data_IF_365204269360
#
_entry.id   IF_365204269360
#
_cell.length_a   1.000
_cell.length_b   1.000
_cell.length_c   1.000
_cell.angle_alpha   90.00
_cell.angle_beta   90.00
_cell.angle_gamma   90.00
#
_symmetry.space_group_name_H-M   'P 1'
#
loop_
_entity.id
_entity.type
_entity.pdbx_description
1 polymer ?
#
# COMPACT_ATOMS: atom_id res chain seq x y z
N UNK A 1 -20.70 -9.63 0.89
CA UNK A 1 -19.19 -9.53 2.08
C UNK A 1 -19.83 -9.14 3.31
N UNK A 2 -19.37 -9.68 4.26
CA UNK A 2 -19.90 -8.99 5.79
C UNK A 2 -18.80 -8.09 6.64
N UNK A 3 -17.67 -8.27 5.81
CA UNK A 3 -16.96 -7.65 6.62
C UNK A 3 -15.80 -7.07 5.95
N UNK A 4 -14.72 -6.84 6.80
CA UNK A 4 -13.40 -6.37 5.65
C UNK A 4 -12.17 -6.25 7.21
N UNK A 5 -10.86 -6.34 6.75
CA UNK A 5 -9.99 -6.43 7.22
C UNK A 5 -9.16 -5.25 6.83
N UNK A 6 -8.58 -3.95 7.22
CA UNK A 6 -8.26 -2.87 7.49
C UNK A 6 -6.83 -2.78 7.91
N UNK A 7 -5.31 -2.26 7.03
CA UNK A 7 -4.28 -2.33 7.66
C UNK A 7 -3.70 -0.99 7.15
N UNK A 8 -3.08 -0.49 8.57
CA UNK A 8 -2.89 1.25 8.32
C UNK A 8 -2.28 1.36 10.12
N UNK A 9 -2.05 2.29 10.33
CA UNK A 9 -1.45 2.54 11.50
C UNK A 9 -1.93 3.56 12.50
N UNK A 10 -1.80 3.81 14.04
CA UNK A 10 -1.92 4.82 14.67
C UNK A 10 -1.19 5.90 14.94
N UNK A 11 -1.48 7.31 14.63
CA UNK A 11 -0.90 8.49 14.46
C UNK A 11 -0.27 8.79 16.36
N UNK A 12 1.20 9.19 16.20
CA UNK A 12 1.12 9.38 17.73
C UNK A 12 0.51 10.57 18.29
N UNK A 13 0.16 11.06 19.07
CA UNK A 13 -0.70 11.68 19.73
C UNK A 13 0.08 13.26 19.61
N UNK A 14 1.89 13.21 20.50
CA UNK A 14 2.55 14.46 20.83
C UNK A 14 3.00 14.22 19.39
N UNK A 15 2.95 15.18 18.48
CA UNK A 15 3.78 15.10 17.24
C UNK A 15 4.66 16.72 17.27
N UNK A 16 5.93 16.24 17.98
CA UNK A 16 6.87 17.33 18.14
C UNK A 16 7.58 18.14 16.85
N UNK A 17 7.51 19.07 17.17
CA UNK A 17 7.64 20.61 16.35
C UNK A 17 8.71 19.95 15.20
N UNK A 18 8.77 19.73 13.51
CA UNK A 18 9.84 18.85 13.37
C UNK A 18 9.82 17.26 12.36
N UNK A 19 8.51 17.02 13.34
CA UNK A 19 8.73 15.27 12.99
C UNK A 19 8.09 15.08 11.68
N UNK A 20 9.07 14.06 11.15
CA UNK A 20 9.25 13.59 9.77
C UNK A 20 7.97 12.32 9.06
N UNK A 21 7.97 12.26 8.42
CA UNK A 21 6.87 10.84 7.88
C UNK A 21 7.25 9.86 8.59
N UNK A 22 8.90 9.20 8.86
CA UNK A 22 9.51 8.18 9.31
C UNK A 22 9.24 8.03 11.09
N UNK A 23 8.72 8.87 11.29
CA UNK A 23 8.31 8.77 12.99
C UNK A 23 6.77 9.29 13.54
N UNK A 24 6.03 9.23 12.53
CA UNK A 24 4.97 9.71 12.48
C UNK A 24 4.02 9.16 13.15
N UNK A 25 3.75 7.57 12.73
CA UNK A 25 3.08 6.74 13.68
C UNK A 25 3.44 5.86 14.86
N UNK A 26 2.95 5.05 15.72
CA UNK A 26 3.24 4.62 17.08
C UNK A 26 2.93 3.07 17.17
N UNK A 27 1.69 2.54 16.33
CA UNK A 27 1.40 1.69 16.50
C UNK A 27 1.09 0.95 14.74
N UNK A 28 1.55 -0.31 14.34
CA UNK A 28 0.91 -0.85 13.18
C UNK A 28 -0.42 -1.42 13.57
N UNK A 29 -1.82 -1.09 12.87
CA UNK A 29 -2.80 -1.59 13.58
C UNK A 29 -3.69 -2.69 11.92
N UNK A 30 -3.81 -3.72 12.51
CA UNK A 30 -5.28 -4.61 11.51
C UNK A 30 -6.32 -4.23 12.51
N UNK A 31 -7.58 -3.51 11.66
CA UNK A 31 -8.85 -3.46 12.20
C UNK A 31 -9.68 -4.32 11.11
N UNK A 32 -10.77 -5.06 12.11
CA UNK A 32 -11.69 -6.05 11.50
C UNK A 32 -13.29 -4.41 11.36
N UNK A 33 -13.56 -3.87 10.16
CA UNK A 33 -14.87 -3.57 10.27
C UNK A 33 -16.22 -4.39 9.27
N UNK A 34 -17.06 -4.54 10.32
CA UNK A 34 -18.45 -5.00 10.34
C UNK A 34 -19.04 -4.00 9.17
N UNK A 35 -18.95 -4.36 7.50
CA UNK A 35 -20.03 -3.68 6.70
C UNK A 35 -21.08 -3.03 6.88
N UNK A 36 -21.99 -4.20 7.62
CA UNK A 36 -23.43 -4.46 7.78
C UNK A 36 -23.83 -3.84 9.14
N UNK A 37 -23.25 -3.42 10.25
CA UNK A 37 -23.67 -2.79 11.26
C UNK A 37 -22.49 -1.59 11.87
N UNK A 38 -21.60 -1.55 11.09
CA UNK A 38 -20.77 -0.48 11.05
C UNK A 38 -19.50 -0.53 12.62
N UNK A 39 -19.49 -1.79 12.78
CA UNK A 39 -18.57 -1.68 13.84
C UNK A 39 -17.21 -2.41 13.88
N UNK A 40 -16.31 -1.24 14.24
CA UNK A 40 -15.21 -2.06 14.02
C UNK A 40 -14.47 -2.35 15.88
N UNK A 41 -13.62 -3.21 15.46
CA UNK A 41 -12.63 -4.13 16.65
C UNK A 41 -10.88 -4.24 15.71
N UNK A 42 -10.08 -3.91 17.14
CA UNK A 42 -8.60 -4.10 16.92
C UNK A 42 -8.50 -5.63 16.36
N UNK A 43 -7.66 -5.92 15.69
CA UNK A 43 -7.58 -7.71 15.35
C UNK A 43 -5.82 -7.70 16.06
N UNK A 44 -5.58 -6.86 15.39
CA UNK A 44 -3.70 -6.95 15.40
C UNK A 44 -3.57 -5.56 16.01
N UNK A 45 -2.28 -5.06 17.39
CA UNK A 45 -1.86 -3.74 17.59
C UNK A 45 -0.05 -4.48 17.50
N UNK A 46 0.57 -3.45 16.73
CA UNK A 46 1.78 -3.77 16.80
C UNK A 46 2.92 -2.94 16.84
N UNK A 47 3.55 -3.48 17.27
CA UNK A 47 4.92 -2.31 17.63
C UNK A 47 6.16 -3.28 17.17
N UNK A 48 6.85 -2.70 16.23
CA UNK A 48 8.16 -3.87 15.78
C UNK A 48 9.26 -3.03 16.55
N UNK A 49 10.01 -4.25 17.45
CA UNK A 49 11.08 -4.48 17.96
C UNK A 49 12.61 -3.86 17.67
N UNK A 50 13.35 -3.48 18.64
CA UNK A 50 14.40 -2.50 18.24
C UNK A 50 15.67 -3.23 17.00
N UNK A 51 15.64 -4.70 17.14
CA UNK A 51 16.15 -5.30 16.21
C UNK A 51 15.75 -5.14 14.61
N UNK A 52 14.97 -4.89 14.46
CA UNK A 52 13.67 -4.53 13.26
C UNK A 52 13.49 -3.14 13.49
N UNK A 53 14.17 -2.19 13.72
CA UNK A 53 13.94 -0.68 13.47
C UNK A 53 15.08 0.20 13.44
N UNK A 54 14.67 1.23 12.73
CA UNK A 54 16.28 2.44 13.24
C UNK A 54 16.54 2.91 14.80
N UNK A 55 15.46 3.35 15.31
CA UNK A 55 15.38 3.98 16.26
C UNK A 55 13.56 4.00 17.62
N UNK A 56 13.59 4.41 18.35
CA UNK A 56 12.69 4.11 19.35
C UNK A 56 11.62 4.48 18.70
N UNK A 57 11.89 5.94 18.07
CA UNK A 57 10.78 6.49 17.26
C UNK A 57 10.33 6.25 15.90
N UNK A 58 11.04 5.42 15.23
CA UNK A 58 10.46 5.04 14.35
C UNK A 58 9.33 4.33 13.66
N UNK A 59 8.36 4.97 12.86
CA UNK A 59 7.04 5.41 12.53
C UNK A 59 7.06 3.77 11.95
N UNK A 60 5.72 3.42 12.73
CA UNK A 60 5.19 2.10 13.00
C UNK A 60 3.70 1.53 12.54
N UNK A 61 3.50 1.30 10.85
CA UNK A 61 2.53 1.17 10.35
C UNK A 61 2.80 -0.04 9.36
N UNK A 62 1.37 -1.00 9.39
CA UNK A 62 0.89 -1.98 8.08
C UNK A 62 0.94 -1.28 7.23
N UNK A 63 1.60 -1.55 6.27
CA UNK A 63 1.51 -1.18 4.91
C UNK A 63 0.17 -2.33 3.75
N UNK A 64 0.98 -2.70 2.81
CA UNK A 64 0.31 -3.35 2.04
C UNK A 64 0.56 -5.08 2.16
N UNK A 65 -0.04 -5.91 1.29
CA UNK A 65 0.06 -7.15 1.84
C UNK A 65 -0.71 -7.84 0.83
N UNK A 66 -0.83 -9.48 0.94
CA UNK A 66 -1.73 -10.02 0.60
C UNK A 66 -2.34 -11.39 1.44
N UNK A 67 -4.18 -11.38 0.60
CA UNK A 67 -4.75 -12.66 1.66
C UNK A 67 -4.72 -13.22 0.31
N UNK A 68 -4.28 -15.18 0.79
CA UNK A 68 -4.75 -15.90 0.06
C UNK A 68 -5.22 -16.92 1.24
N UNK A 69 -6.16 -17.45 0.57
CA UNK A 69 -7.06 -18.23 1.03
C UNK A 69 -6.91 -17.25 2.68
N UNK A 70 -6.87 -18.30 3.78
CA UNK A 70 -7.10 -17.87 5.49
C UNK A 70 -5.38 -17.30 5.98
N UNK A 71 -4.87 -17.23 4.70
CA UNK A 71 -3.39 -16.50 4.97
C UNK A 71 -3.06 -15.00 4.78
N UNK A 72 -3.23 -13.85 5.72
CA UNK A 72 -2.39 -12.94 5.40
C UNK A 72 -1.16 -12.83 5.14
N UNK A 73 -0.78 -12.26 4.49
CA UNK A 73 0.86 -11.53 4.55
C UNK A 73 0.76 -10.22 4.55
N UNK A 74 0.99 -9.84 5.42
CA UNK A 74 1.15 -7.99 5.52
C UNK A 74 2.94 -7.65 5.90
N UNK A 75 3.17 -6.28 5.51
CA UNK A 75 4.11 -5.77 5.83
C UNK A 75 4.11 -4.62 6.86
N UNK A 76 5.24 -4.02 7.43
CA UNK A 76 5.45 -3.02 8.37
C UNK A 76 6.92 -2.24 7.20
N UNK A 77 7.66 -1.67 7.60
CA UNK A 77 8.33 -0.93 6.99
C UNK A 77 9.60 -1.74 6.60
N UNK A 78 9.85 -2.34 7.22
CA UNK A 78 11.16 -3.63 7.53
C UNK A 78 11.21 -4.62 7.96
N UNK A 79 9.76 -5.49 7.95
CA UNK A 79 9.27 -6.81 8.71
C UNK A 79 7.84 -7.40 8.00
N UNK A 80 8.10 -8.94 7.22
CA UNK A 80 7.05 -9.82 7.04
C UNK A 80 6.10 -10.13 8.08
N UNK A 81 5.12 -10.13 8.10
CA UNK A 81 4.49 -11.16 8.90
C UNK A 81 3.62 -12.04 8.30
N UNK A 82 3.23 -13.25 8.79
CA UNK A 82 2.11 -13.92 7.90
C UNK A 82 1.34 -14.65 9.57
N UNK A 83 -0.06 -14.22 9.26
CA UNK A 83 -0.93 -14.19 10.52
C UNK A 83 -2.38 -15.51 9.38
N UNK A 84 -2.29 -16.44 10.46
CA UNK A 84 -3.79 -17.14 10.48
C UNK A 84 -5.27 -16.73 10.74
N UNK A 85 -6.17 -16.66 9.41
CA UNK A 85 -7.58 -15.58 9.79
C UNK A 85 -8.20 -16.96 10.34
N UNK A 86 -9.75 -16.26 11.09
CA UNK A 86 -9.84 -15.15 11.60
C UNK A 86 -9.42 -14.85 12.73
N UNK A 87 -8.48 -15.88 13.41
CA UNK A 87 -7.99 -15.61 15.00
C UNK A 87 -6.89 -14.39 14.73
N UNK A 88 -5.63 -14.25 14.26
CA UNK A 88 -4.98 -13.31 13.55
C UNK A 88 -3.55 -13.89 14.45
N UNK A 89 -3.18 -15.90 14.30
CA UNK A 89 -2.60 -16.05 14.52
C UNK A 89 -0.95 -15.93 14.28
N UNK A 90 0.05 -15.34 14.61
CA UNK A 90 1.35 -14.79 13.51
C UNK A 90 2.01 -16.58 13.88
N UNK A 91 1.85 -16.88 12.05
CA UNK A 91 2.89 -18.22 11.53
C UNK A 91 3.71 -18.13 11.26
N UNK A 92 4.21 -16.85 10.74
CA UNK A 92 5.37 -16.33 10.16
C UNK A 92 6.09 -15.24 10.62
N UNK A 93 7.19 -14.83 10.65
CA UNK A 93 7.87 -13.55 10.74
C UNK A 93 9.47 -13.53 10.03
N UNK A 94 9.50 -12.45 9.08
CA UNK A 94 10.96 -12.31 8.44
C UNK A 94 11.21 -11.25 8.50
N UNK A 95 12.39 -10.16 8.83
CA UNK A 95 12.72 -9.44 8.72
C UNK A 95 14.44 -9.14 8.04
N UNK A 96 14.73 -8.56 6.60
CA UNK A 96 16.14 -8.66 6.43
C UNK A 96 16.21 -7.72 6.03
N UNK A 97 18.11 -7.71 6.08
CA UNK A 97 18.76 -6.42 6.10
C UNK A 97 18.65 -5.02 4.77
N UNK A 98 18.21 -5.65 3.73
CA UNK A 98 17.58 -5.66 2.56
C UNK A 98 16.10 -4.37 2.40
N UNK A 99 15.41 -5.00 3.88
CA UNK A 99 14.38 -4.29 3.90
C UNK A 99 14.00 -3.26 4.52
N UNK A 100 13.91 -1.70 3.54
CA UNK A 100 13.92 -0.41 3.94
C UNK A 100 12.57 -0.22 3.35
N UNK A 101 11.38 0.84 4.26
CA UNK A 101 10.74 1.29 3.46
C UNK A 101 9.58 0.39 2.36
N UNK A 102 9.58 -1.00 3.27
CA UNK A 102 8.42 -2.04 2.56
C UNK A 102 7.53 -1.64 2.06
N UNK A 103 7.06 -1.69 1.07
CA UNK A 103 5.03 -1.51 0.68
C UNK A 103 4.39 -2.25 0.15
N UNK A 104 5.01 -3.24 -0.15
CA UNK A 104 4.00 -4.83 -0.51
C UNK A 104 4.85 -5.65 -0.34
N UNK A 105 4.18 -6.83 0.20
CA UNK A 105 4.34 -7.97 -0.05
C UNK A 105 3.58 -8.95 -0.19
N UNK A 106 4.04 -10.05 -1.46
CA UNK A 106 3.02 -11.60 -2.18
C UNK A 106 3.68 -12.55 -1.80
N UNK A 107 3.29 -13.44 -1.70
CA UNK A 107 3.50 -15.55 -1.76
C UNK A 107 3.65 -14.94 -3.37
N UNK A 108 4.42 -16.21 -3.73
CA UNK A 108 4.95 -16.41 -5.06
C UNK A 108 3.97 -17.61 -5.70
N UNK A 109 3.41 -18.47 -6.51
CA UNK A 109 3.71 -19.61 -6.96
C UNK A 109 4.03 -21.09 -6.17
N UNK A 110 5.31 -20.36 -6.85
CA UNK A 110 6.53 -21.48 -5.97
C UNK A 110 7.12 -21.74 -4.53
N UNK A 111 5.87 -20.85 -3.78
CA UNK A 111 6.04 -20.75 -2.02
C UNK A 111 6.81 -20.27 -1.62
N UNK A 112 7.71 -19.18 -2.57
CA UNK A 112 8.69 -17.83 -2.40
C UNK A 112 8.18 -16.88 -1.55
N UNK A 113 8.74 -15.54 -1.56
CA UNK A 113 7.93 -14.27 -1.32
C UNK A 113 8.36 -13.03 -2.18
N UNK A 114 7.90 -12.27 -2.65
CA UNK A 114 8.74 -11.21 -3.19
C UNK A 114 7.46 -9.82 -2.20
N UNK A 115 9.12 -8.68 -2.38
CA UNK A 115 8.80 -7.72 -1.51
C UNK A 115 9.21 -6.67 -2.36
N UNK A 116 8.67 -5.10 -2.57
CA UNK A 116 8.72 -4.12 -2.65
C UNK A 116 9.48 -3.63 -1.67
N UNK A 117 10.90 -3.09 -1.90
CA UNK A 117 11.50 -2.40 -0.45
C UNK A 117 11.90 -1.27 -1.33
N UNK A 118 10.79 -0.17 -1.04
CA UNK A 118 10.79 1.10 -1.76
C UNK A 118 11.77 1.71 -1.47
N UNK A 119 12.20 1.44 0.12
CA UNK A 119 13.59 2.96 0.39
C UNK A 119 14.95 2.01 -0.45
N UNK A 120 14.83 1.19 -1.10
CA UNK A 120 16.18 0.84 -1.78
C UNK A 120 16.02 0.82 -3.49
N UNK A 121 14.45 1.01 -3.52
CA UNK A 121 14.02 1.35 -5.06
C UNK A 121 14.36 -0.27 -5.61
N UNK A 122 14.10 -0.95 -5.00
CA UNK A 122 14.59 -2.49 -5.28
C UNK A 122 13.47 -3.86 -4.99
N UNK A 123 13.16 -4.43 -5.73
CA UNK A 123 12.56 -6.32 -5.27
C UNK A 123 13.10 -7.16 -5.22
N UNK A 124 12.67 -7.73 -4.20
CA UNK A 124 13.11 -8.95 -3.40
C UNK A 124 12.62 -10.20 -3.95
N UNK A 125 13.02 -11.22 -4.30
CA UNK A 125 12.46 -12.71 -4.21
C UNK A 125 12.85 -13.34 -2.97
N UNK A 126 12.71 -14.15 -1.73
CA UNK A 126 13.39 -14.74 -0.56
C UNK A 126 12.55 -16.26 -0.68
N UNK A 127 13.24 -16.64 0.05
CA UNK A 127 12.35 -18.15 0.67
C UNK A 127 12.12 -17.59 2.02
N UNK A 128 11.60 -19.05 2.51
CA UNK A 128 10.64 -18.59 3.82
C UNK A 128 11.85 -19.08 5.13
N UNK A 129 13.11 -19.21 4.67
CA UNK A 129 14.11 -18.81 5.86
C UNK A 129 14.62 -17.17 5.50
N UNK A 130 14.52 -16.87 4.67
CA UNK A 130 14.72 -15.48 4.72
C UNK A 130 15.96 -15.19 3.37
N UNK A 131 16.28 -16.66 3.01
CA UNK A 131 17.49 -16.84 1.64
C UNK A 131 17.01 -16.12 0.76
N UNK A 132 17.97 -14.78 0.44
CA UNK A 132 17.72 -13.81 -0.91
C UNK A 132 17.98 -15.02 -2.68
N UNK A 133 16.74 -15.50 -2.97
CA UNK A 133 16.84 -15.62 -4.05
C UNK A 133 17.41 -15.36 -5.30
N UNK A 134 16.36 -13.78 -5.84
CA UNK A 134 16.33 -12.86 -6.71
C UNK A 134 16.54 -11.48 -5.95
N UNK A 135 17.26 -10.44 -6.74
CA UNK A 135 16.62 -9.30 -6.64
C UNK A 135 16.85 -7.65 -8.03
N UNK A 136 15.93 -7.67 -8.06
CA UNK A 136 16.04 -6.43 -9.04
C UNK A 136 15.60 -5.42 -8.67
N UNK A 137 16.84 -4.29 -9.56
CA UNK A 137 16.54 -2.69 -9.41
C UNK A 137 15.40 -2.36 -9.96
N UNK A 138 14.57 -1.67 -9.99
CA UNK A 138 13.11 -0.98 -10.90
C UNK A 138 13.86 0.51 -11.14
N UNK A 139 15.29 0.53 -11.30
CA UNK A 139 15.24 1.60 -12.56
C UNK A 139 16.01 1.07 -13.55
N UNK A 140 15.73 -0.34 -13.77
CA UNK A 140 16.55 -0.97 -14.96
C UNK A 140 17.81 -1.12 -15.05
N UNK A 141 18.55 -0.60 -13.85
CA UNK A 141 20.15 -0.46 -13.57
C UNK A 141 20.37 -1.57 -13.01
N UNK A 142 21.47 -2.27 -13.04
CA UNK A 142 22.53 -3.38 -11.64
C UNK A 142 21.83 -3.08 -10.00
N UNK A 143 21.57 -3.98 -9.40
CA UNK A 143 21.09 -3.88 -8.19
C UNK A 143 22.15 -3.92 -7.41
N UNK A 144 22.15 -2.83 -6.60
CA UNK A 144 23.11 -2.21 -5.52
C UNK A 144 23.93 -1.25 -5.85
N UNK A 145 23.42 -1.09 -7.19
CA UNK A 145 24.63 0.00 -7.93
C UNK A 145 24.40 1.37 -7.02
N UNK A 146 23.33 1.66 -6.18
CA UNK A 146 23.20 2.58 -5.79
C UNK A 146 23.28 2.73 -3.93
N UNK A 147 23.46 1.17 -3.52
CA UNK A 147 23.29 0.91 -1.91
C UNK A 147 24.12 -0.24 -2.10
N UNK A 148 24.68 -0.49 -0.61
CA UNK A 148 26.00 -1.47 -0.28
C UNK A 148 24.77 -2.93 0.88
N UNK A 149 25.16 -3.89 -0.12
CA UNK A 149 25.08 -5.15 0.39
C UNK A 149 24.93 -5.42 1.96
N UNK A 150 26.17 -4.71 2.26
CA UNK A 150 26.87 -4.69 3.51
C UNK A 150 26.20 -3.62 4.83
N UNK A 151 25.32 -2.73 4.40
CA UNK A 151 24.16 -2.04 5.45
C UNK A 151 23.13 -2.54 5.72
N UNK A 152 22.74 -2.76 6.76
CA UNK A 152 21.29 -3.28 7.69
C UNK A 152 20.31 -2.00 7.40
N UNK A 153 19.70 -2.44 6.24
CA UNK A 153 19.18 -0.95 6.08
C UNK A 153 17.53 -0.53 6.87
N UNK A 154 17.08 -2.23 7.73
CA UNK A 154 16.52 -1.48 9.09
C UNK A 154 17.04 -0.65 10.05
N UNK A 155 18.10 -0.50 9.91
CA UNK A 155 18.50 0.52 11.04
C UNK A 155 18.50 1.82 10.16
N UNK A 156 18.61 2.33 8.96
CA UNK A 156 18.70 3.45 8.20
C UNK A 156 17.10 4.30 8.43
N UNK A 157 16.61 5.21 9.21
CA UNK A 157 15.63 5.83 9.25
C UNK A 157 14.77 6.02 7.76
N UNK A 158 15.50 6.57 6.89
CA UNK A 158 15.08 6.92 5.34
C UNK A 158 16.18 6.87 4.74
N UNK A 159 15.95 6.59 3.45
CA UNK A 159 16.59 6.42 1.91
C UNK A 159 16.32 7.49 0.69
N UNK A 160 15.55 8.61 1.19
CA UNK A 160 14.57 10.01 0.46
C UNK A 160 15.47 10.68 0.00
N UNK A 161 15.90 11.18 -0.95
CA UNK A 161 14.15 11.21 -1.75
C UNK A 161 15.12 9.71 -2.66
N UNK A 162 13.92 8.84 -2.80
CA UNK A 162 13.65 7.74 -3.79
C UNK A 162 13.46 8.00 -5.34
N UNK A 163 14.11 7.48 -6.12
CA UNK A 163 14.10 7.65 -7.73
C UNK A 163 13.01 6.90 -8.57
N UNK A 164 12.17 5.96 -7.85
CA UNK A 164 11.64 5.21 -8.23
C UNK A 164 10.49 5.19 -7.33
N UNK A 165 10.15 4.87 -6.26
CA UNK A 165 9.39 4.44 -5.26
C UNK A 165 8.98 3.39 -5.61
N UNK A 166 8.79 1.77 -6.01
CA UNK A 166 8.16 1.31 -5.96
C UNK A 166 6.93 0.94 -4.73
N UNK A 167 5.84 0.60 -5.27
CA UNK A 167 4.84 0.54 -4.32
C UNK A 167 4.24 -0.91 -4.14
N UNK A 168 3.80 -1.84 -5.23
CA UNK A 168 3.12 -3.09 -5.07
C UNK A 168 4.11 -3.72 -6.32
N UNK A 169 3.97 -5.14 -5.52
CA UNK A 169 4.71 -6.28 -6.70
C UNK A 169 3.65 -7.12 -6.94
N UNK A 170 3.67 -7.83 -7.90
CA UNK A 170 2.86 -8.70 -8.32
C UNK A 170 3.13 -9.89 -9.01
N UNK A 171 2.49 -10.85 -9.22
CA UNK A 171 3.25 -11.85 -10.62
C UNK A 171 1.79 -11.76 -11.54
N UNK A 172 2.16 -11.88 -13.11
CA UNK A 172 1.20 -12.46 -13.97
C UNK A 172 1.63 -13.72 -14.95
N UNK A 173 1.39 -15.09 -14.46
CA UNK A 173 1.96 -16.09 -14.54
C UNK A 173 3.63 -16.76 -14.46
N UNK A 174 4.24 -16.35 -15.15
CA UNK A 174 5.79 -16.09 -14.96
C UNK A 174 6.67 -14.66 -14.57
N UNK A 175 5.83 -14.27 -14.80
CA UNK A 175 6.32 -12.60 -15.08
C UNK A 175 6.33 -11.81 -13.78
N UNK A 176 7.35 -11.11 -13.23
CA UNK A 176 7.46 -10.28 -11.79
C UNK A 176 7.03 -8.71 -12.42
N UNK A 177 5.93 -8.32 -11.74
CA UNK A 177 5.40 -7.19 -12.30
C UNK A 177 5.80 -6.25 -11.15
N UNK A 178 6.04 -5.01 -10.84
CA UNK A 178 5.91 -4.13 -9.99
C UNK A 178 5.67 -2.83 -10.52
N UNK A 179 4.50 -1.72 -9.70
CA UNK A 179 4.31 -0.42 -10.14
C UNK A 179 5.61 0.60 -9.23
N UNK A 180 5.91 1.41 -10.37
CA UNK A 180 6.53 2.35 -9.96
C UNK A 180 5.81 3.92 -9.90
N UNK A 181 6.19 4.46 -8.83
CA UNK A 181 5.29 5.68 -8.35
C UNK A 181 5.56 6.53 -8.97
N UNK A 182 6.99 6.74 -9.30
CA UNK A 182 7.47 8.25 -10.37
C UNK A 182 7.10 8.36 -11.87
N UNK A 183 7.30 7.26 -12.37
CA UNK A 183 7.48 6.76 -13.67
C UNK A 183 6.02 6.65 -14.19
N UNK A 184 5.18 6.54 -13.02
CA UNK A 184 3.32 6.19 -13.68
C UNK A 184 2.80 5.09 -14.20
N UNK A 185 3.84 4.30 -13.93
CA UNK A 185 3.87 2.65 -15.12
C UNK A 185 3.98 1.27 -13.67
N UNK A 186 3.37 0.24 -14.79
CA UNK A 186 4.35 -1.24 -13.72
C UNK A 186 4.91 -1.38 -14.78
N UNK A 187 6.00 -1.71 -14.48
CA UNK A 187 7.20 -2.91 -15.31
C UNK A 187 7.33 -4.39 -14.69
N UNK A 188 7.62 -5.12 -16.13
CA UNK A 188 8.17 -6.60 -15.25
C UNK A 188 9.31 -6.60 -15.33
N UNK A 189 9.92 -6.89 -14.27
CA UNK A 189 11.46 -6.96 -13.65
C UNK A 189 11.99 -8.25 -14.44
N UNK A 190 11.36 -9.76 -14.68
CA UNK A 190 12.06 -10.74 -15.58
C UNK A 190 12.02 -10.90 -16.56
N UNK A 191 11.34 -10.04 -17.70
CA UNK A 191 11.09 -9.80 -18.79
C UNK A 191 10.99 -8.40 -19.45
N UNK A 192 12.36 -8.08 -19.77
CA UNK A 192 12.26 -6.53 -19.50
C UNK A 192 11.95 -5.97 -20.87
N UNK A 193 11.38 -5.07 -20.82
CA UNK A 193 10.39 -4.18 -22.05
C UNK A 193 9.26 -4.19 -22.06
N UNK A 194 8.58 -5.22 -21.35
CA UNK A 194 6.98 -4.53 -20.92
C UNK A 194 6.85 -3.92 -19.72
N UNK A 195 5.99 -3.45 -20.08
CA UNK A 195 5.17 -2.29 -19.34
C UNK A 195 3.35 -1.70 -19.29
N UNK A 196 3.51 -1.64 -18.70
CA UNK A 196 1.95 -1.05 -18.30
C UNK A 196 1.58 0.36 -18.02
N UNK A 197 1.53 0.99 -18.97
CA UNK A 197 1.46 2.77 -18.92
C UNK A 197 0.34 3.24 -18.55
N UNK A 198 0.72 3.78 -16.99
CA UNK A 198 -0.61 4.34 -16.42
C UNK A 198 -0.72 5.86 -16.96
N UNK A 199 0.36 6.41 -16.99
CA UNK A 199 0.39 8.06 -17.27
C UNK A 199 -0.87 8.93 -16.40
N UNK A 200 -1.77 8.29 -15.60
CA UNK A 200 -2.40 9.57 -15.59
C UNK A 200 -2.30 10.14 -14.32
N UNK A 201 -1.49 9.60 -12.88
CA UNK A 201 -0.94 10.15 -11.99
C UNK A 201 0.05 8.54 -11.00
N UNK A 202 0.47 9.46 -10.03
CA UNK A 202 1.39 8.30 -9.45
C UNK A 202 0.80 7.35 -8.72
N UNK A 203 1.21 5.74 -9.44
CA UNK A 203 -0.12 4.72 -8.73
C UNK A 203 0.47 4.14 -7.28
N UNK A 204 -0.13 3.49 -6.88
CA UNK A 204 0.45 3.06 -5.59
C UNK A 204 0.01 1.41 -5.30
N UNK A 205 -1.33 0.91 -5.85
CA UNK A 205 -1.59 -0.74 -5.79
C UNK A 205 -1.32 -0.91 -6.94
N UNK A 206 -1.32 -2.43 -7.14
CA UNK A 206 -1.76 -3.10 -8.78
C UNK A 206 -2.02 -4.53 -8.59
N UNK A 207 -3.19 -4.32 -8.07
CA UNK A 207 -4.16 -5.79 -7.69
C UNK A 207 -4.88 -6.15 -8.75
N UNK A 208 -4.35 -7.60 -9.10
CA UNK A 208 -4.31 -8.37 -10.02
C UNK A 208 -6.10 -9.13 -9.27
N UNK A 209 -6.96 -8.94 -9.85
CA UNK A 209 -8.42 -9.72 -10.04
C UNK A 209 -8.90 -10.28 -11.08
N UNK A 210 -9.18 -11.58 -11.79
CA UNK A 210 -9.81 -11.98 -13.14
C UNK A 210 -8.94 -11.65 -13.77
N UNK A 211 -9.43 -11.13 -15.13
CA UNK A 211 -9.18 -10.81 -16.31
C UNK A 211 -8.48 -8.91 -16.04
N UNK A 212 -8.33 -8.51 -14.93
CA UNK A 212 -8.26 -7.19 -14.87
C UNK A 212 -7.09 -6.88 -13.79
N UNK A 213 -5.75 -5.66 -13.85
CA UNK A 213 -5.23 -5.19 -12.68
C UNK A 213 -6.09 -3.66 -12.93
N UNK A 214 -5.98 -3.82 -11.45
CA UNK A 214 -6.41 -2.20 -10.72
C UNK A 214 -5.58 -1.62 -9.74
N UNK A 215 -4.96 -0.32 -10.40
CA UNK A 215 -4.63 0.52 -9.76
C UNK A 215 -4.66 1.83 -9.28
N UNK A 216 -4.74 2.23 -7.89
CA UNK A 216 -5.33 3.14 -7.38
C UNK A 216 -3.75 4.27 -7.65
N UNK A 217 -4.65 5.44 -7.85
CA UNK A 217 -3.54 7.02 -7.74
C UNK A 217 -4.08 7.78 -6.88
N UNK A 218 -2.82 8.36 -6.58
CA UNK A 218 -2.34 9.27 -5.22
C UNK A 218 -3.61 10.74 -5.05
N UNK A 219 -4.03 10.51 -6.20
CA UNK A 219 -5.05 12.19 -6.26
C UNK A 219 -6.64 10.97 -6.29
N UNK A 220 -6.79 10.45 -6.29
CA UNK A 220 -8.25 9.69 -6.50
C UNK A 220 -9.16 9.33 -7.54
N UNK A 221 -7.90 8.38 -7.96
CA UNK A 221 -8.49 7.80 -9.54
C UNK A 221 -8.32 6.06 -9.31
N UNK A 222 -8.65 5.29 -9.96
CA UNK A 222 -8.84 3.96 -10.24
C UNK A 222 -8.47 3.55 -11.65
N UNK A 223 -7.70 3.10 -12.09
CA UNK A 223 -6.71 2.92 -13.43
C UNK A 223 -7.26 0.97 -13.39
N UNK A 224 -8.05 1.12 -14.37
CA UNK A 224 -8.10 -0.36 -15.04
C UNK A 224 -7.29 -0.50 -16.36
N UNK A 225 -6.20 -2.15 -16.13
CA UNK A 225 -5.74 -2.60 -17.30
C UNK A 225 -6.03 -3.92 -17.06
N UNK A 226 -6.14 -4.46 -18.31
CA UNK A 226 -6.70 -5.45 -19.03
C UNK A 226 -5.06 -6.18 -18.74
N UNK A 227 -5.51 -7.52 -18.26
CA UNK A 227 -4.47 -8.63 -18.04
C UNK A 227 -3.64 -8.97 -19.22
N UNK A 228 -4.56 -9.75 -19.98
CA UNK A 228 -3.52 -10.03 -21.17
C UNK A 228 -3.24 -8.65 -22.03
N UNK A 229 -4.08 -7.76 -22.50
CA UNK A 229 -3.18 -6.75 -23.17
C UNK A 229 -1.88 -5.95 -22.43
N UNK A 230 -2.23 -5.94 -21.47
CA UNK A 230 -1.38 -5.19 -20.57
C UNK A 230 -1.64 -3.40 -20.83
N UNK A 231 -2.93 -3.33 -21.48
CA UNK A 231 -3.32 -2.07 -21.81
C UNK A 231 -4.07 -1.23 -20.75
N UNK A 232 -4.30 -0.14 -21.00
CA UNK A 232 -5.13 0.47 -19.50
C UNK A 232 -6.31 0.45 -20.63
N UNK A 233 -7.44 -0.04 -20.02
CA UNK A 233 -8.63 -0.34 -20.53
C UNK A 233 -9.93 0.89 -20.06
N UNK A 234 -9.92 1.81 -18.66
CA UNK A 234 -10.45 2.55 -18.48
C UNK A 234 -9.98 3.25 -17.12
N UNK A 235 -10.08 4.50 -16.95
CA UNK A 235 -9.71 5.66 -15.55
C UNK A 235 -11.00 5.86 -15.35
N UNK A 236 -11.30 6.05 -13.67
CA UNK A 236 -12.25 6.11 -13.10
C UNK A 236 -12.01 7.33 -11.63
N UNK A 237 -12.46 8.56 -11.89
CA UNK A 237 -12.18 9.80 -11.01
C UNK A 237 -13.11 9.66 -9.91
N UNK A 238 -13.03 9.26 -9.01
CA UNK A 238 -13.78 9.05 -7.83
C UNK A 238 -14.01 10.50 -7.20
N UNK A 239 -13.39 11.40 -7.52
CA UNK A 239 -13.85 13.20 -6.98
C UNK A 239 -15.12 13.30 -7.86
N UNK A 240 -15.35 12.76 -9.02
CA UNK A 240 -16.71 13.14 -9.74
C UNK A 240 -17.92 12.21 -8.97
N UNK A 241 -17.17 11.29 -8.06
CA UNK A 241 -18.16 10.28 -8.02
C UNK A 241 -18.80 10.66 -6.03
N UNK A 242 -18.41 12.04 -5.78
CA UNK A 242 -17.52 12.18 -4.07
C UNK A 242 -18.30 13.74 -4.16
N UNK A 243 -18.24 14.14 -2.91
CA UNK A 243 -18.73 15.40 -2.17
C UNK A 243 -17.49 16.06 -2.76
N UNK A 244 -18.24 17.36 -3.61
CA UNK A 244 -17.05 18.06 -4.73
C UNK A 244 -16.48 19.75 -3.80
N UNK A 245 -16.91 19.68 -2.77
CA UNK A 245 -16.53 20.52 -1.88
C UNK A 245 -15.27 19.57 -0.68
N UNK A 246 -15.01 18.64 -0.88
CA UNK A 246 -14.35 17.80 -0.40
C UNK A 246 -13.02 17.40 -0.50
N UNK A 247 -11.62 17.21 -0.28
CA UNK A 247 -10.72 16.33 -0.32
C UNK A 247 -11.02 14.58 0.19
N UNK A 248 -11.12 13.97 -0.78
CA UNK A 248 -10.57 12.96 -0.50
C UNK A 248 -9.44 12.30 0.25
N UNK A 249 -7.91 12.62 0.77
CA UNK A 249 -7.35 12.08 0.74
C UNK A 249 -5.75 11.33 -0.21
N UNK A 250 -5.24 10.42 -0.06
CA UNK A 250 -4.82 10.13 -0.18
C UNK A 250 -4.70 8.76 -0.58
N UNK A 251 -5.43 8.58 -1.93
CA UNK A 251 -5.67 7.22 -2.45
C UNK A 251 -4.79 6.15 -1.87
N UNK A 252 -5.28 4.86 -1.12
CA UNK A 252 -4.06 3.76 -1.01
C UNK A 252 -5.19 2.35 -0.68
N UNK A 253 -4.35 1.24 -1.41
CA UNK A 253 -5.86 0.12 -0.74
C UNK A 253 -7.08 0.29 -1.85
N UNK A 254 -7.24 -0.98 -1.87
CA UNK A 254 -8.89 -0.97 -2.97
C UNK A 254 -9.09 -2.94 -2.69
N UNK A 255 -10.12 -2.71 -3.05
CA UNK A 255 -11.05 -4.06 -2.98
C UNK A 255 -12.09 -4.33 -4.20
N UNK A 256 -11.57 -4.60 -5.13
CA UNK A 256 -13.04 -5.25 -5.92
C UNK A 256 -14.09 -6.06 -5.15
N UNK A 257 -15.38 -5.75 -5.16
CA UNK A 257 -16.40 -6.59 -4.63
C UNK A 257 -16.91 -7.27 -6.08
N UNK A 258 -17.12 -6.65 -6.84
CA UNK A 258 -17.62 -7.56 -7.97
C UNK A 258 -17.18 -6.56 -9.39
N UNK A 259 -17.55 -6.92 -10.26
CA UNK A 259 -17.41 -5.93 -11.58
C UNK A 259 -17.69 -4.36 -11.67
N UNK A 260 -18.46 -3.82 -10.76
CA UNK A 260 -19.02 -2.62 -10.69
C UNK A 260 -18.67 -1.70 -9.03
N UNK A 261 -18.59 -2.70 -7.95
CA UNK A 261 -18.43 -1.87 -6.96
C UNK A 261 -17.02 -2.21 -6.60
N UNK A 262 -16.02 -1.08 -5.52
CA UNK A 262 -15.29 -1.27 -5.59
C UNK A 262 -14.82 -1.13 -3.92
N UNK A 263 -14.01 -1.31 -2.89
CA UNK A 263 -13.82 -0.29 -1.30
C UNK A 263 -12.54 0.25 -2.53
N UNK A 264 -12.46 1.48 -1.56
CA UNK A 264 -10.93 2.34 -1.75
C UNK A 264 -10.84 2.80 -0.38
N UNK A 265 -9.69 2.81 -0.07
CA UNK A 265 -9.08 3.77 1.29
C UNK A 265 -8.36 5.09 1.13
N UNK A 266 -8.73 5.68 2.00
CA UNK A 266 -8.57 7.16 1.83
C UNK A 266 -7.43 7.96 2.80
N UNK A 267 -6.45 8.25 2.76
CA UNK A 267 -5.52 8.60 4.09
C UNK A 267 -5.76 10.21 4.30
N UNK A 268 -6.49 10.68 4.87
CA UNK A 268 -6.45 12.39 5.11
C UNK A 268 -5.01 13.03 5.02
N UNK A 269 -4.85 14.12 4.13
CA UNK A 269 -4.09 14.87 3.64
C UNK A 269 -3.76 15.81 4.82
N UNK A 270 -2.01 16.15 5.20
CA UNK A 270 -1.77 16.62 6.23
C UNK A 270 -1.04 18.02 5.89
N UNK A 271 -1.16 18.78 6.81
CA UNK A 271 -0.46 19.83 6.16
C UNK A 271 1.64 19.96 6.72
N UNK A 272 2.13 19.09 7.34
CA UNK A 272 3.32 18.89 7.19
C UNK A 272 3.94 17.96 6.22
N UNK A 273 3.10 17.37 5.24
CA UNK A 273 3.60 16.30 4.32
C UNK A 273 4.09 17.20 3.22
N UNK A 274 3.72 18.75 3.10
CA UNK A 274 3.72 19.32 1.73
C UNK A 274 5.30 19.42 1.30
N UNK A 275 5.85 18.91 1.64
CA UNK A 275 7.51 19.31 1.12
C UNK A 275 7.96 18.10 -0.17
N UNK A 276 7.10 17.48 -0.17
CA UNK A 276 6.63 16.13 -1.30
C UNK A 276 5.94 16.93 -2.53
N UNK A 277 5.56 17.99 -2.52
CA UNK A 277 5.17 18.77 -3.82
C UNK A 277 4.30 17.85 -5.10
N UNK A 278 2.96 17.74 -4.19
CA UNK A 278 1.52 17.20 -5.16
C UNK A 278 0.72 18.50 -5.16
N UNK A 279 1.30 19.52 -6.81
CA UNK A 279 0.33 20.60 -7.19
C UNK A 279 -0.94 20.70 -7.10
N UNK A 280 -1.53 19.34 -6.64
CA UNK A 280 -3.13 18.89 -6.91
C UNK A 280 -3.42 19.78 -5.48
N UNK A 281 -2.59 19.24 -4.51
CA UNK A 281 -2.57 19.66 -2.47
C UNK A 281 -2.83 21.25 -2.96
N UNK A 282 -1.70 21.73 -3.26
CA UNK A 282 -1.77 23.31 -3.39
C UNK A 282 -2.77 23.86 -4.10
N UNK A 283 -3.63 23.60 -4.98
CA UNK A 283 -4.94 24.03 -5.47
C UNK A 283 -6.12 24.05 -4.86
N UNK A 284 -6.37 22.78 -3.73
CA UNK A 284 -7.54 22.18 -3.27
C UNK A 284 -7.21 22.99 -2.13
N UNK A 285 -6.19 23.64 -1.28
CA UNK A 285 -5.80 24.01 0.26
C UNK A 285 -6.16 25.87 0.01
N UNK A 286 -5.73 26.42 -1.40
CA UNK A 286 -6.20 27.67 -2.01
C UNK A 286 -8.05 27.88 -2.21
N UNK A 287 -8.09 26.68 -2.73
CA UNK A 287 -10.13 26.76 -2.45
C UNK A 287 -10.79 26.83 -1.35
N UNK A 288 -10.42 26.37 -0.44
CA UNK A 288 -10.91 26.01 0.95
C UNK A 288 -11.74 25.03 1.32
N UNK A 289 -11.10 23.78 0.75
CA UNK A 289 -11.89 22.66 0.94
C UNK A 289 -11.38 21.75 1.82
N UNK A 290 -12.68 21.16 2.79
CA UNK A 290 -12.17 20.41 3.78
C UNK A 290 -11.39 19.26 3.76
N UNK A 291 -10.49 18.71 4.30
CA UNK A 291 -10.13 17.93 4.28
C UNK A 291 -11.26 16.49 4.67
N UNK A 292 -11.17 15.34 4.62
CA UNK A 292 -11.74 14.32 5.01
C UNK A 292 -10.86 13.61 5.96
N UNK A 293 -11.51 12.85 6.53
CA UNK A 293 -10.94 12.22 8.05
C UNK A 293 -10.30 10.82 7.39
N UNK A 294 -9.59 10.02 7.77
CA UNK A 294 -8.83 9.12 6.91
C UNK A 294 -10.20 7.75 6.94
N UNK A 295 -10.43 7.77 5.77
CA UNK A 295 -11.70 6.73 5.67
C UNK A 295 -11.54 5.46 4.58
N UNK A 296 -12.69 5.07 4.23
CA UNK A 296 -12.92 3.89 3.14
C UNK A 296 -13.94 3.77 2.96
N UNK A 297 -14.44 4.41 1.33
CA UNK A 297 -15.85 4.68 1.06
C UNK A 297 -15.83 3.05 -0.35
N UNK A 298 -17.20 3.01 -0.72
CA UNK A 298 -17.68 2.01 -1.60
C UNK A 298 -18.22 2.70 -2.88
N UNK A 299 -17.78 2.17 -3.80
CA UNK A 299 -17.78 3.11 -5.75
C UNK A 299 -18.93 2.05 -6.12
N UNK A 300 -19.98 2.61 -6.78
CA UNK A 300 -20.16 1.87 -7.81
C UNK A 300 -19.38 2.54 -9.66
N UNK A 301 -18.58 2.17 -10.04
CA UNK A 301 -17.85 2.43 -10.59
C UNK A 301 -18.65 2.45 -12.25
N UNK A 302 -19.61 1.82 -12.29
CA UNK A 302 -21.13 1.89 -13.66
C UNK A 302 -21.41 2.95 -13.42
N UNK A 303 -21.98 2.99 -12.32
CA UNK A 303 -22.99 4.28 -11.77
C UNK A 303 -22.62 5.82 -11.72
N UNK A 304 -21.22 5.41 -11.46
CA UNK A 304 -20.95 6.98 -10.97
C UNK A 304 -20.84 7.34 -9.80
N UNK A 305 -21.05 6.60 -8.60
CA UNK A 305 -21.05 7.09 -7.78
C UNK A 305 -20.99 6.49 -6.44
N UNK A 306 -20.61 7.05 -5.00
CA UNK A 306 -20.33 6.90 -3.79
C UNK A 306 -21.26 5.78 -3.25
N UNK A 307 -21.38 4.24 -2.61
CA UNK A 307 -22.43 4.11 -1.75
C UNK A 307 -22.72 4.04 -0.75
N UNK A 308 -21.30 4.38 -0.30
CA UNK A 308 -21.00 4.38 1.15
C UNK A 308 -19.20 4.45 1.85
N UNK A 309 -19.66 5.78 2.70
CA UNK A 309 -18.08 6.45 3.69
C UNK A 309 -18.18 5.53 4.81
N UNK A 310 -16.64 5.05 5.40
CA UNK A 310 -16.63 4.89 6.75
C UNK A 310 -15.94 5.63 7.34
N UNK A 311 -15.67 6.12 8.08
CA UNK A 311 -14.75 7.22 8.99
C UNK A 311 -14.06 6.14 10.18
N UNK A 312 -12.67 6.16 9.76
CA UNK A 312 -11.75 5.37 10.53
C UNK A 312 -11.19 6.04 11.19
N UNK A 313 -10.48 7.40 11.06
CA UNK A 313 -9.96 8.31 12.38
C UNK A 313 -10.39 7.80 13.66
N UNK A 314 -11.75 7.93 13.65
CA UNK A 314 -12.48 7.56 15.14
C UNK A 314 -12.47 6.48 15.70
N UNK A 315 -11.49 5.27 15.01
CA UNK A 315 -11.36 4.06 15.59
C UNK A 315 -9.69 3.60 15.87
N UNK A 316 -9.13 5.16 15.48
CA UNK A 316 -7.58 5.23 15.57
C UNK A 316 -6.95 4.95 14.69
N UNK A 317 -6.82 4.30 13.20
CA UNK A 317 -6.39 3.96 12.07
C UNK A 317 -6.38 5.94 11.45
N UNK A 318 -5.33 5.95 11.44
CA UNK A 318 -5.28 7.36 10.59
C UNK A 318 -3.79 7.24 9.50
N UNK A 319 -3.83 6.36 9.09
CA UNK A 319 -3.05 5.85 7.65
C UNK A 319 -3.97 4.47 7.20
N UNK A 320 -3.96 4.18 5.94
CA UNK A 320 -4.96 3.19 5.46
C UNK A 320 -3.75 2.64 4.59
N UNK A 321 -3.61 1.33 4.41
CA UNK A 321 -2.64 0.36 2.72
C UNK A 321 -3.16 -0.44 2.36
N UNK A 322 -4.11 -1.19 3.23
CA UNK A 322 -4.52 -2.32 2.57
C UNK A 322 -6.09 -2.72 3.04
N UNK A 323 -6.59 -3.26 2.67
CA UNK A 323 -8.43 -3.74 2.45
C UNK A 323 -8.50 -5.04 1.59
N UNK A 324 -9.19 -6.13 2.47
CA UNK A 324 -9.32 -7.50 3.00
C UNK A 324 -10.66 -7.65 2.99
N UNK A 325 -10.75 -8.78 2.23
CA UNK A 325 -12.35 -9.53 2.83
C UNK A 325 -12.34 -10.04 4.23
N UNK A 326 -13.24 -10.11 4.67
CA UNK A 326 -13.13 -11.09 6.12
C UNK A 326 -13.69 -12.95 5.82
N UNK A 327 -13.96 -12.90 4.33
CA UNK A 327 -14.75 -14.44 4.24
C UNK A 327 -14.55 -14.23 2.99
N UNK A 328 -13.83 -15.40 2.70
CA UNK A 328 -13.60 -15.76 0.79
C UNK A 328 -14.86 -16.01 0.15
N UNK A 329 -15.55 -15.41 -0.65
CA UNK A 329 -16.80 -15.51 -1.51
C UNK A 329 -16.32 -16.14 -2.26
#
# INVERSE_FOLDING_TARGET
MAGLYLLGGRQRKLLLKGEEEWNLYEAALILHLDTGSGKVRTCVEYKSPLEARASENSSMVFKSGTLVGNTLYACTSTELMIFKLPEFERVGYISLPCFNDVHHVTPTCDGNFLVASTGLDMVFKFDGAGKVLNEWSVLEEEPWSRFSRTVDYRKVESTKPHTSHPNFVFELEDEVWVTRFRQRDAICLNKPGKKIDIRVERPHDGLVCGERIYFTTVDGRIVVADRGTRRVSAVFDLKEMSDPNSLLGWCRGLLPVDERRIWVGFTRVRKTQFKENVLWIRSVFRDGMASKPTHIALYDIAERRCLRECNLEAHGINIIFGIFPDSLS
#
